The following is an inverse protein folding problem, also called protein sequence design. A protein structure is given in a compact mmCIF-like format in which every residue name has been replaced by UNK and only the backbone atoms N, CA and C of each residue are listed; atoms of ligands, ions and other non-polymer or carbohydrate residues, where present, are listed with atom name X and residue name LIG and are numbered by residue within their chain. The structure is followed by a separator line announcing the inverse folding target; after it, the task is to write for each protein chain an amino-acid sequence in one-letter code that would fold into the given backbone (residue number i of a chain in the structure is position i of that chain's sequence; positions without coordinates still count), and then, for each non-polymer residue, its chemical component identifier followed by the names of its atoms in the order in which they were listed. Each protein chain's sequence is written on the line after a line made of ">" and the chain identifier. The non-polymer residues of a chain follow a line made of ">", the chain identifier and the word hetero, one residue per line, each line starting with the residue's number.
data_IF_628994479368
#
_entry.id   IF_628994479368
#
_cell.length_a   1.000
_cell.length_b   1.000
_cell.length_c   1.000
_cell.angle_alpha   90.00
_cell.angle_beta   90.00
_cell.angle_gamma   90.00
#
_symmetry.space_group_name_H-M   'P 1'
#
loop_
_entity.id
_entity.type
_entity.pdbx_description
1 polymer ?
#
# COMPACT_ATOMS: atom_id res chain seq x y z
N UNK A 1 -25.56 22.65 19.52
CA UNK A 1 -25.64 21.91 18.19
C UNK A 1 -24.42 21.95 17.44
N UNK A 2 -23.41 22.56 17.29
CA UNK A 2 -21.98 22.76 16.72
C UNK A 2 -21.47 21.07 16.80
N UNK A 3 -21.26 20.37 18.10
CA UNK A 3 -21.11 19.48 18.08
C UNK A 3 -21.57 18.28 17.11
N UNK A 4 -22.77 17.86 17.04
CA UNK A 4 -23.69 17.60 16.12
C UNK A 4 -23.24 17.33 14.96
N UNK A 5 -23.45 18.91 14.56
CA UNK A 5 -23.16 19.23 12.77
C UNK A 5 -21.77 18.18 12.33
N UNK A 6 -20.77 18.09 13.30
CA UNK A 6 -19.41 17.80 13.26
C UNK A 6 -19.28 16.57 12.97
N UNK A 7 -20.33 15.77 13.64
CA UNK A 7 -19.82 13.89 14.21
C UNK A 7 -21.19 13.78 12.50
N UNK A 8 -21.80 14.09 12.04
CA UNK A 8 -22.29 13.65 10.62
C UNK A 8 -21.20 13.72 9.32
N UNK A 9 -20.35 15.01 9.82
CA UNK A 9 -19.62 15.11 8.50
C UNK A 9 -18.77 13.57 8.61
N UNK A 10 -17.66 13.46 10.01
CA UNK A 10 -16.65 12.82 10.17
C UNK A 10 -17.31 11.43 9.95
N UNK A 11 -18.48 11.05 10.22
CA UNK A 11 -19.06 9.50 10.00
C UNK A 11 -19.06 9.57 8.05
N UNK A 12 -19.50 10.96 7.47
CA UNK A 12 -19.77 10.61 5.58
C UNK A 12 -18.10 10.10 5.47
N UNK A 13 -16.99 11.37 5.70
CA UNK A 13 -16.16 10.93 5.54
C UNK A 13 -15.47 9.65 5.74
N UNK A 14 -15.79 8.85 7.19
CA UNK A 14 -15.65 7.87 7.35
C UNK A 14 -16.01 6.77 6.28
N UNK A 15 -16.97 6.83 6.27
CA UNK A 15 -17.95 6.20 4.91
C UNK A 15 -17.76 6.11 4.09
N UNK A 16 -16.62 7.15 3.52
CA UNK A 16 -15.79 7.13 1.69
C UNK A 16 -15.16 6.55 2.38
N UNK A 17 -13.87 6.88 3.32
CA UNK A 17 -12.99 6.12 3.38
C UNK A 17 -12.88 4.76 3.16
N UNK A 18 -13.90 4.41 3.78
CA UNK A 18 -14.73 2.51 4.19
C UNK A 18 -14.70 2.03 2.42
N UNK A 19 -15.41 2.92 2.34
CA UNK A 19 -15.53 2.70 0.65
C UNK A 19 -14.64 2.48 -0.69
N UNK A 20 -13.58 3.32 -0.07
CA UNK A 20 -12.42 3.32 -0.95
C UNK A 20 -11.50 1.99 0.03
N UNK A 21 -11.53 1.62 1.18
CA UNK A 21 -11.28 0.11 1.02
C UNK A 21 -11.79 -0.74 0.92
N UNK A 22 -13.29 -0.83 0.55
CA UNK A 22 -13.72 -1.95 0.21
C UNK A 22 -13.52 -1.91 -1.40
N UNK A 23 -13.44 -1.02 -2.17
CA UNK A 23 -12.97 -0.85 -3.46
C UNK A 23 -11.88 -1.55 -3.85
N UNK A 24 -10.67 -1.27 -2.76
CA UNK A 24 -9.15 -1.70 -2.90
C UNK A 24 -9.60 -3.79 -2.35
N UNK A 25 -10.24 -3.89 -1.50
CA UNK A 25 -10.41 -5.10 -0.93
C UNK A 25 -10.99 -5.92 -1.85
N UNK A 26 -12.12 -5.53 -2.93
CA UNK A 26 -12.78 -5.92 -4.10
C UNK A 26 -11.61 -6.02 -5.16
N UNK A 27 -10.86 -5.06 -5.37
CA UNK A 27 -9.49 -5.22 -6.53
C UNK A 27 -8.85 -6.17 -5.85
N UNK A 28 -8.27 -6.78 -4.84
CA UNK A 28 -7.33 -7.46 -4.37
C UNK A 28 -7.97 -8.99 -4.70
N UNK A 29 -9.52 -9.46 -4.01
CA UNK A 29 -10.38 -10.24 -4.38
C UNK A 29 -10.38 -11.03 -5.30
N UNK A 30 -10.49 -9.77 -6.28
CA UNK A 30 -10.88 -10.12 -7.73
C UNK A 30 -9.21 -10.55 -8.82
N UNK A 31 -8.57 -10.20 -8.34
CA UNK A 31 -6.95 -10.58 -8.78
C UNK A 31 -6.60 -11.72 -7.98
N UNK A 32 -6.64 -12.05 -6.88
CA UNK A 32 -6.69 -13.02 -6.22
C UNK A 32 -7.12 -14.44 -7.10
N UNK A 33 -8.51 -14.35 -7.64
CA UNK A 33 -9.21 -14.93 -8.02
C UNK A 33 -8.84 -15.97 -9.79
N UNK A 34 -8.02 -15.08 -9.90
CA UNK A 34 -7.12 -15.22 -10.76
C UNK A 34 -6.05 -16.69 -11.02
N UNK A 35 -5.76 -17.60 -11.64
CA UNK A 35 -5.05 -18.60 -11.71
C UNK A 35 -3.42 -17.62 -11.78
N UNK A 36 -2.62 -18.55 -11.62
CA UNK A 36 -0.80 -18.31 -11.64
C UNK A 36 -0.92 -17.70 -12.87
N UNK A 37 -1.10 -18.40 -14.14
CA UNK A 37 -0.81 -18.22 -15.55
C UNK A 37 -1.37 -16.86 -15.60
N UNK A 38 -2.24 -16.34 -15.69
CA UNK A 38 -2.95 -15.42 -15.91
C UNK A 38 -2.74 -13.99 -15.11
N UNK A 39 -2.66 -14.27 -13.95
CA UNK A 39 -1.85 -13.50 -12.99
C UNK A 39 -0.27 -12.75 -13.67
N UNK A 40 -0.05 -13.70 -13.88
CA UNK A 40 1.89 -13.55 -14.49
C UNK A 40 1.98 -13.14 -15.52
N UNK A 41 0.92 -13.57 -16.56
CA UNK A 41 0.99 -12.53 -17.74
C UNK A 41 0.42 -10.91 -18.07
N UNK A 42 -0.78 -10.73 -16.40
CA UNK A 42 -1.25 -9.42 -16.34
C UNK A 42 0.01 -8.31 -16.16
N UNK A 43 1.07 -9.62 -15.25
CA UNK A 43 2.42 -8.32 -14.99
C UNK A 43 3.19 -8.45 -15.59
N UNK A 44 3.42 -9.36 -17.39
CA UNK A 44 4.31 -9.05 -18.04
C UNK A 44 3.79 -7.97 -19.26
N UNK A 45 2.86 -8.32 -19.22
CA UNK A 45 2.25 -6.42 -20.31
C UNK A 45 2.54 -5.28 -19.35
N UNK A 46 2.77 -4.87 -17.56
CA UNK A 46 2.62 -3.73 -17.38
C UNK A 46 4.55 -4.02 -16.94
N UNK A 47 5.10 -4.98 -17.46
CA UNK A 47 6.74 -5.45 -17.06
C UNK A 47 7.38 -4.72 -18.58
N UNK A 48 7.05 -5.43 -19.54
CA UNK A 48 7.31 -5.41 -21.16
C UNK A 48 6.79 -3.85 -21.29
N UNK A 49 5.90 -3.21 -20.98
CA UNK A 49 5.49 -1.94 -21.01
C UNK A 49 6.60 -0.64 -20.26
N UNK A 50 6.73 -1.25 -19.43
CA UNK A 50 7.94 -0.63 -18.48
C UNK A 50 9.38 -0.34 -19.17
N UNK A 51 9.78 -1.57 -19.61
CA UNK A 51 10.97 -2.17 -20.32
C UNK A 51 11.23 -0.94 -21.31
N UNK A 52 9.62 -0.67 -22.44
CA UNK A 52 9.50 0.09 -23.23
C UNK A 52 10.14 1.42 -22.88
N UNK A 53 9.26 1.77 -22.17
CA UNK A 53 9.27 3.32 -21.36
C UNK A 53 11.51 3.45 -21.07
N UNK A 54 11.65 2.63 -20.02
CA UNK A 54 13.23 2.54 -19.91
C UNK A 54 13.80 2.80 -21.05
N UNK A 55 13.73 2.18 -22.31
CA UNK A 55 14.81 1.72 -23.62
C UNK A 55 14.33 3.16 -24.50
N UNK A 56 13.30 3.76 -24.11
CA UNK A 56 12.59 4.82 -25.02
C UNK A 56 12.93 6.11 -24.72
N UNK A 57 13.23 6.50 -23.11
CA UNK A 57 13.18 7.52 -22.59
C UNK A 57 14.45 7.77 -21.45
N UNK A 58 14.83 6.40 -21.08
CA UNK A 58 16.19 6.37 -20.07
C UNK A 58 17.44 5.96 -20.76
N UNK A 59 17.35 5.41 -21.45
CA UNK A 59 18.39 4.76 -22.29
C UNK A 59 18.69 5.26 -23.46
N UNK A 60 18.43 6.80 -23.61
CA UNK A 60 18.71 7.47 -24.89
C UNK A 60 20.12 8.55 -25.23
N UNK A 61 20.73 8.44 -23.98
CA UNK A 61 21.96 8.82 -23.56
C UNK A 61 22.86 7.70 -22.78
N UNK A 62 24.38 7.88 -23.48
CA UNK A 62 25.27 7.71 -22.22
C UNK A 62 24.89 7.69 -20.72
N UNK A 63 24.59 9.00 -20.34
CA UNK A 63 24.41 8.86 -19.03
C UNK A 63 23.07 8.06 -18.15
N UNK A 64 22.14 8.11 -19.29
CA UNK A 64 20.93 7.59 -18.89
C UNK A 64 20.76 6.15 -18.36
N UNK A 65 21.83 5.02 -19.92
CA UNK A 65 22.16 4.21 -20.02
C UNK A 65 22.83 3.96 -18.45
N UNK A 66 23.61 4.60 -18.44
CA UNK A 66 25.30 4.07 -16.77
C UNK A 66 24.19 4.36 -15.90
N UNK A 67 22.64 5.23 -15.38
CA UNK A 67 21.93 5.18 -14.52
C UNK A 67 20.61 4.05 -14.55
N UNK A 68 20.43 3.47 -15.19
CA UNK A 68 19.30 2.28 -15.83
C UNK A 68 20.24 1.11 -15.72
N UNK A 69 21.22 0.75 -16.18
CA UNK A 69 22.18 -0.59 -15.05
C UNK A 69 22.59 -0.21 -13.79
N UNK A 70 22.85 1.22 -13.33
CA UNK A 70 23.25 0.77 -11.61
C UNK A 70 21.70 0.70 -10.96
N UNK A 71 20.27 1.12 -11.58
CA UNK A 71 19.01 0.84 -10.74
C UNK A 71 18.47 -0.52 -10.96
N UNK A 72 19.20 -1.21 -12.37
CA UNK A 72 18.64 -2.01 -12.48
C UNK A 72 19.44 -3.61 -11.42
N UNK A 73 21.34 -2.97 -10.94
CA UNK A 73 21.98 -3.94 -10.21
C UNK A 73 21.43 -3.98 -8.75
N UNK A 74 20.85 -2.71 -8.47
CA UNK A 74 20.47 -1.76 -7.17
C UNK A 74 19.18 -2.86 -6.43
N UNK A 75 18.25 -3.34 -7.92
CA UNK A 75 17.33 -3.94 -7.86
C UNK A 75 17.85 -5.31 -7.90
N UNK A 76 18.34 -6.07 -8.45
CA UNK A 76 18.97 -7.34 -8.08
C UNK A 76 19.77 -7.42 -6.97
N UNK A 77 20.27 -6.75 -6.10
CA UNK A 77 21.07 -6.93 -5.20
C UNK A 77 20.31 -6.99 -4.20
N UNK A 78 18.94 -6.32 -3.88
CA UNK A 78 17.70 -6.24 -3.30
C UNK A 78 17.00 -7.26 -2.68
N UNK A 79 16.79 -7.47 -4.24
CA UNK A 79 15.21 -7.87 -4.40
C UNK A 79 15.39 -9.22 -4.23
N UNK A 80 14.50 -10.30 -3.28
CA UNK A 80 15.07 -11.72 -3.10
C UNK A 80 14.17 -12.40 -4.41
N UNK A 81 13.79 -11.80 -5.84
CA UNK A 81 13.77 -12.14 -7.25
C UNK A 81 14.55 -11.91 -7.65
N UNK A 82 15.78 -10.99 -7.42
CA UNK A 82 16.97 -10.88 -8.39
C UNK A 82 16.36 -10.39 -10.10
N UNK A 83 17.14 -10.78 -10.81
CA UNK A 83 16.87 -10.02 -12.05
C UNK A 83 15.45 -10.43 -13.17
N UNK A 84 14.14 -10.73 -12.29
CA UNK A 84 13.13 -11.70 -12.89
C UNK A 84 12.54 -10.20 -13.05
N UNK A 85 12.35 -9.22 -13.63
CA UNK A 85 11.46 -7.87 -14.13
C UNK A 85 10.32 -8.56 -13.49
N UNK A 86 9.31 -9.15 -13.53
CA UNK A 86 8.26 -9.36 -14.09
C UNK A 86 7.50 -10.06 -12.47
N UNK A 87 8.36 -10.87 -12.11
CA UNK A 87 8.28 -11.25 -10.21
C UNK A 87 8.41 -10.01 -9.61
N UNK A 88 9.02 -9.24 -9.56
CA UNK A 88 9.36 -7.73 -9.00
C UNK A 88 8.58 -7.22 -8.99
N UNK A 89 7.97 -6.36 -10.33
CA UNK A 89 6.54 -5.67 -10.42
C UNK A 89 5.69 -6.26 -9.95
N UNK A 90 5.22 -7.50 -10.07
CA UNK A 90 3.92 -8.01 -9.46
C UNK A 90 3.89 -7.97 -7.94
N UNK A 91 5.03 -8.26 -7.65
CA UNK A 91 5.05 -8.78 -5.35
C UNK A 91 5.19 -6.91 -5.27
N UNK A 92 5.35 -5.86 -6.43
CA UNK A 92 5.47 -4.73 -6.11
C UNK A 92 4.23 -3.76 -5.95
N UNK A 93 3.21 -4.79 -6.67
CA UNK A 93 1.77 -4.29 -7.22
C UNK A 93 1.34 -4.85 -5.90
N UNK A 94 1.49 -5.82 -5.34
CA UNK A 94 0.93 -6.39 -4.11
C UNK A 94 0.85 -5.51 -3.35
N UNK A 95 2.56 -5.62 -2.47
CA UNK A 95 2.59 -4.37 -1.37
C UNK A 95 2.05 -3.22 -2.07
N UNK A 96 1.74 -2.18 -2.67
CA UNK A 96 1.54 -1.39 -3.02
C UNK A 96 -0.06 -1.35 -3.24
N UNK A 97 -0.83 -2.24 -3.04
CA UNK A 97 -2.54 -2.37 -3.37
C UNK A 97 -2.49 -2.16 -1.64
N UNK A 98 -1.67 -3.38 -0.89
CA UNK A 98 -1.81 -3.42 0.59
C UNK A 98 -1.00 -2.01 1.59
N UNK A 99 -0.30 -1.20 0.82
CA UNK A 99 -0.02 -0.03 1.34
C UNK A 99 -1.65 0.97 0.86
N UNK A 100 -2.03 0.94 0.15
CA UNK A 100 -3.17 1.60 -0.19
C UNK A 100 -4.32 1.47 0.75
N UNK A 101 -4.55 0.34 0.68
CA UNK A 101 -5.71 -0.68 2.02
C UNK A 101 -5.39 -0.28 3.35
N UNK A 102 -4.26 0.18 3.97
CA UNK A 102 -3.23 0.36 4.98
C UNK A 102 -3.65 1.82 5.29
N UNK A 103 -3.75 2.62 4.03
CA UNK A 103 -3.53 3.63 4.28
C UNK A 103 -4.97 4.50 4.46
N UNK A 104 -6.04 3.68 4.19
CA UNK A 104 -7.25 3.90 3.97
C UNK A 104 -7.86 3.55 5.74
N UNK A 105 -7.63 2.22 5.74
CA UNK A 105 -7.80 2.05 6.98
C UNK A 105 -7.83 2.68 8.24
N UNK A 106 -6.34 3.11 8.43
CA UNK A 106 -5.99 4.10 8.84
C UNK A 106 -6.27 5.39 9.20
N UNK A 107 -6.71 6.19 7.75
CA UNK A 107 -7.12 7.64 7.72
C UNK A 107 -8.43 6.92 8.40
N UNK A 108 -9.89 6.34 8.19
CA UNK A 108 -10.80 5.80 8.63
C UNK A 108 -10.86 5.54 9.92
N UNK A 109 -9.93 4.96 11.09
CA UNK A 109 -9.45 5.19 12.18
C UNK A 109 -9.14 6.43 13.03
N UNK A 110 -8.89 7.13 12.25
CA UNK A 110 -8.25 8.40 12.61
C UNK A 110 -9.49 9.46 12.83
N UNK A 111 -10.41 9.35 11.71
CA UNK A 111 -11.51 10.11 11.13
C UNK A 111 -12.61 9.60 12.27
N UNK A 112 -12.61 8.45 12.57
CA UNK A 112 -13.72 7.61 14.16
C UNK A 112 -12.95 7.91 15.43
N UNK A 113 -11.65 8.91 15.43
CA UNK A 113 -11.34 9.11 16.59
C UNK A 113 -10.30 8.00 17.70
N UNK A 114 -10.14 7.20 17.09
CA UNK A 114 -9.02 5.93 17.84
C UNK A 114 -7.97 6.05 18.19
N UNK A 115 -7.64 6.09 18.87
CA UNK A 115 -6.01 6.59 19.34
C UNK A 115 -4.80 5.89 18.62
N UNK A 116 -3.60 6.79 18.56
CA UNK A 116 -2.52 6.46 17.43
C UNK A 116 -1.93 5.37 17.58
N UNK A 117 -1.93 4.51 19.11
CA UNK A 117 -1.42 3.60 19.18
C UNK A 117 -2.34 2.53 18.39
N UNK A 118 -3.95 2.23 19.37
CA UNK A 118 -4.42 1.49 18.37
C UNK A 118 -4.63 1.40 17.23
N UNK A 119 -4.89 2.87 16.54
CA UNK A 119 -4.71 2.77 15.12
C UNK A 119 -3.53 2.03 13.62
N UNK A 120 -1.91 2.22 15.19
CA UNK A 120 -1.28 1.25 14.51
C UNK A 120 -2.17 -0.47 14.21
N UNK A 121 -1.93 -0.54 15.34
CA UNK A 121 -2.00 -2.38 16.04
C UNK A 121 -3.21 -3.07 14.46
N UNK A 122 -4.38 -1.90 15.32
CA UNK A 122 -5.18 -2.54 14.63
C UNK A 122 -5.27 -2.58 12.80
N UNK A 123 -4.64 -1.41 12.04
CA UNK A 123 -4.30 -1.47 10.78
C UNK A 123 -3.62 -2.43 10.07
N UNK A 124 -2.40 -2.55 11.22
CA UNK A 124 -1.38 -3.59 10.27
C UNK A 124 -2.13 -5.46 10.64
N UNK A 125 -2.67 -5.49 11.85
CA UNK A 125 -3.37 -6.52 12.32
C UNK A 125 -4.37 -7.04 11.10
N UNK A 126 -5.70 -5.85 10.65
CA UNK A 126 -6.68 -6.19 9.96
C UNK A 126 -5.89 -6.28 8.46
N UNK A 127 -4.74 -5.55 8.02
CA UNK A 127 -4.05 -6.12 6.87
C UNK A 127 -3.39 -7.61 6.89
N UNK A 128 -2.99 -7.84 7.84
CA UNK A 128 -2.44 -9.10 8.09
C UNK A 128 -3.08 -10.32 7.81
N UNK A 129 -4.65 -9.79 8.47
CA UNK A 129 -5.64 -10.92 8.47
C UNK A 129 -6.39 -11.32 6.63
N UNK A 130 -6.22 -9.99 6.16
CA UNK A 130 -6.43 -9.71 4.75
C UNK A 130 -5.59 -10.84 4.00
N UNK A 131 -4.35 -10.00 4.14
CA UNK A 131 -2.95 -10.89 3.59
C UNK A 131 -3.11 -12.23 3.33
N UNK A 132 -3.49 -13.03 4.59
CA UNK A 132 -3.45 -14.13 4.81
C UNK A 132 -4.55 -15.03 4.18
N UNK A 133 -5.67 -14.16 4.53
CA UNK A 133 -7.09 -14.42 3.52
C UNK A 133 -6.75 -14.88 2.36
N UNK A 134 -6.06 -13.72 1.59
CA UNK A 134 -5.87 -13.79 0.29
C UNK A 134 -4.94 -15.01 0.06
N UNK A 135 -3.69 -15.25 0.14
CA UNK A 135 -3.28 -16.28 -0.01
C UNK A 135 -3.54 -17.31 0.18
N UNK A 136 -4.56 -17.90 1.39
CA UNK A 136 -5.47 -18.92 1.37
C UNK A 136 -6.64 -18.57 0.75
N UNK A 137 -7.20 -17.88 -0.18
CA UNK A 137 -8.21 -18.04 -1.16
C UNK A 137 -7.08 -18.43 -2.30
N UNK A 138 -5.87 -18.08 -3.02
CA UNK A 138 -5.13 -18.09 -3.96
C UNK A 138 -4.83 -19.64 -4.18
N UNK A 139 -4.54 -20.22 -3.09
CA UNK A 139 -4.13 -22.02 -3.14
C UNK A 139 -5.62 -22.63 -3.38
N UNK A 140 -6.93 -22.30 -3.30
CA UNK A 140 -7.93 -22.44 -4.09
C UNK A 140 -8.27 -22.67 -5.52
N UNK A 141 -7.51 -21.51 -6.16
CA UNK A 141 -7.04 -21.30 -7.25
C UNK A 141 -6.41 -21.46 -7.85
N UNK A 142 -5.56 -22.68 -7.27
CA UNK A 142 -4.30 -23.23 -8.55
C UNK A 142 -3.31 -22.78 -8.25
N UNK A 143 -3.05 -21.86 -7.77
CA UNK A 143 -1.77 -20.96 -7.33
C UNK A 143 -0.97 -21.25 -6.33
N UNK A 144 0.46 -20.91 -6.33
CA UNK A 144 1.25 -21.29 -5.40
C UNK A 144 1.33 -20.56 -4.56
N UNK A 145 0.93 -20.76 -3.23
CA UNK A 145 0.28 -20.22 -2.05
C UNK A 145 1.97 -19.62 -1.11
N UNK A 146 2.00 -19.00 -0.73
CA UNK A 146 3.53 -18.49 0.38
C UNK A 146 3.44 -17.45 1.27
N UNK A 147 4.01 -18.04 2.80
CA UNK A 147 3.42 -17.22 3.80
C UNK A 147 4.89 -15.66 3.89
N UNK A 148 5.44 -15.89 3.02
CA UNK A 148 6.45 -14.93 2.08
C UNK A 148 5.61 -13.84 1.77
N UNK A 149 4.91 -14.05 0.95
CA UNK A 149 3.88 -13.05 0.37
C UNK A 149 2.76 -12.94 0.98
N UNK A 150 2.32 -13.16 2.07
CA UNK A 150 1.91 -12.50 3.29
C UNK A 150 2.98 -11.47 3.67
N UNK A 151 4.33 -11.95 4.55
CA UNK A 151 4.77 -11.03 5.35
C UNK A 151 5.02 -9.63 4.01
N UNK A 152 5.53 -9.77 2.77
CA UNK A 152 5.77 -8.60 1.88
C UNK A 152 4.15 -8.00 1.98
N UNK A 153 3.27 -8.39 1.63
CA UNK A 153 2.17 -7.78 1.53
C UNK A 153 1.66 -6.89 2.75
N UNK A 154 1.73 -7.62 4.21
CA UNK A 154 1.76 -7.46 5.40
C UNK A 154 3.02 -5.84 5.51
N UNK A 155 4.16 -6.16 5.07
CA UNK A 155 5.02 -4.96 5.09
C UNK A 155 4.53 -3.86 4.40
N UNK A 156 3.94 -4.03 3.06
CA UNK A 156 3.46 -2.84 2.85
C UNK A 156 2.44 -1.93 3.15
N UNK A 157 1.66 -3.12 4.05
CA UNK A 157 0.71 -2.10 4.77
C UNK A 157 1.65 -1.39 6.09
N UNK A 158 2.81 -2.59 6.65
CA UNK A 158 3.65 -1.53 7.95
C UNK A 158 3.95 -0.31 7.30
N UNK A 159 4.82 -0.20 6.49
CA UNK A 159 5.40 0.85 5.66
C UNK A 159 4.29 2.09 5.61
N UNK A 160 2.84 1.92 4.77
CA UNK A 160 2.43 3.17 4.81
C UNK A 160 1.41 3.33 6.41
N UNK A 161 1.57 2.38 7.35
CA UNK A 161 0.36 2.58 9.10
C UNK A 161 1.87 3.43 9.57
N UNK A 162 3.38 2.92 9.05
CA UNK A 162 4.42 4.19 10.00
C UNK A 162 4.28 5.78 9.23
N UNK A 163 4.59 5.54 8.24
CA UNK A 163 3.88 7.07 7.55
C UNK A 163 3.18 8.01 7.53
N UNK A 164 1.71 7.13 7.72
CA UNK A 164 0.56 7.71 8.39
C UNK A 164 0.63 8.62 9.95
N UNK A 165 1.26 7.54 10.49
CA UNK A 165 1.22 7.67 11.55
C UNK A 165 2.52 8.74 12.33
N UNK A 166 3.83 8.81 11.54
CA UNK A 166 4.46 10.21 11.75
C UNK A 166 4.01 10.89 11.00
N UNK A 167 2.99 11.37 10.28
CA UNK A 167 2.09 12.60 9.48
C UNK A 167 0.87 12.69 10.49
N UNK A 168 0.45 11.98 11.15
CA UNK A 168 -0.64 12.19 12.52
C UNK A 168 -0.11 13.03 13.73
N UNK A 169 1.63 12.38 14.19
CA UNK A 169 2.35 12.87 14.96
C UNK A 169 2.29 14.53 15.11
N UNK A 170 3.32 14.69 14.17
CA UNK A 170 3.73 15.82 12.85
C UNK A 170 2.05 17.11 12.95
N UNK A 171 1.35 16.73 12.36
CA UNK A 171 -0.36 17.38 12.71
C UNK A 171 -0.64 17.40 14.12
N UNK A 172 -0.43 16.35 15.26
CA UNK A 172 -1.48 16.74 16.04
C UNK A 172 0.06 17.49 17.36
N UNK A 173 1.62 17.83 16.84
CA UNK A 173 2.68 18.38 17.24
C UNK A 173 2.00 20.08 16.92
N UNK A 174 1.89 20.41 15.51
CA UNK A 174 1.59 21.60 14.82
C UNK A 174 0.50 21.95 15.44
N UNK A 175 -0.32 21.35 15.85
CA UNK A 175 -1.59 21.71 15.96
C UNK A 175 -2.03 22.05 17.35
N UNK A 176 -0.89 21.44 18.44
CA UNK A 176 -0.51 22.53 19.70
C UNK A 176 0.44 23.10 19.73
N UNK A 177 1.12 23.48 18.91
CA UNK A 177 2.03 24.87 18.92
C UNK A 177 1.63 26.03 18.45
N UNK A 178 0.28 25.84 17.49
CA UNK A 178 -0.68 26.50 17.07
C UNK A 178 -1.88 27.25 18.57
N UNK A 179 -2.33 26.00 18.62
CA UNK A 179 -2.83 26.47 20.26
C UNK A 179 -2.39 26.94 21.09
N UNK A 180 -1.01 26.70 21.36
CA UNK A 180 0.18 27.26 22.40
C UNK A 180 0.21 29.04 22.39
N UNK A 181 0.36 29.38 20.71
CA UNK A 181 0.23 30.85 20.51
C UNK A 181 -0.45 31.49 20.40
N UNK A 182 -1.39 31.34 19.47
CA UNK A 182 -2.95 31.77 19.55
C UNK A 182 -4.16 31.23 20.90
N UNK A 183 -4.01 30.65 21.44
CA UNK A 183 -4.60 30.13 22.38
C UNK A 183 -4.58 30.70 24.33
N UNK A 184 -3.81 31.72 23.62
CA UNK A 184 -3.92 32.44 25.44
C UNK A 184 -4.08 33.60 24.86
N UNK A 185 -5.60 33.90 23.97
CA UNK A 185 -6.35 35.19 24.11
C UNK A 185 -7.80 35.23 24.90
#
# INVERSE_FOLDING_TARGET
>A
MKKKKNMGIRILCALIFLGVCGSVMFAIYSLSAEDGQMSNARSEIVTEKIKEQVNTRLETTEEGIALSERIKYFVILHSPYGSDWNANIRKLAHFSIYFTLAAGIYITLAILGVNKFWRFLLTVGICFCFAFGDEYHQKFTGRTSSMSDVYLDTFGALVSTCIWTVISIIYSGIHLLVNKAYGDA
#
